data_IF_035600844138
#
_entry.id   IF_035600844138
#
_cell.length_a   1.000
_cell.length_b   1.000
_cell.length_c   1.000
_cell.angle_alpha   90.00
_cell.angle_beta   90.00
_cell.angle_gamma   90.00
#
_symmetry.space_group_name_H-M   'P 1'
#
loop_
_entity.id
_entity.type
_entity.pdbx_description
1 polymer ?
#
# COMPACT_ATOMS: atom_id res chain seq x y z
N UNK A 1 -6.62 -22.61 -8.49
CA UNK A 1 -5.97 -22.53 -7.71
C UNK A 1 -5.85 -21.10 -8.26
N UNK A 2 -5.81 -20.46 -7.21
CA UNK A 2 -5.77 -18.68 -7.42
C UNK A 2 -4.39 -18.51 -7.73
N UNK A 3 -4.52 -17.96 -8.92
CA UNK A 3 -2.73 -17.44 -9.33
C UNK A 3 -2.31 -15.98 -9.05
N UNK A 4 -2.58 -15.83 -8.08
CA UNK A 4 -2.48 -14.30 -7.48
C UNK A 4 -0.57 -14.70 -7.35
N UNK A 5 0.27 -13.61 -7.75
CA UNK A 5 1.85 -13.85 -6.93
C UNK A 5 1.59 -13.46 -5.94
N UNK A 6 2.60 -14.12 -4.89
CA UNK A 6 3.15 -13.35 -3.46
C UNK A 6 2.94 -11.84 -3.03
N UNK A 7 3.30 -11.04 -3.66
CA UNK A 7 3.86 -9.64 -4.03
C UNK A 7 2.49 -9.17 -4.67
N UNK A 8 1.40 -9.60 -5.04
CA UNK A 8 -0.35 -8.93 -5.48
C UNK A 8 -1.19 -8.99 -4.16
N UNK A 9 -0.64 -10.48 -3.43
CA UNK A 9 -1.57 -11.09 -2.48
C UNK A 9 -1.39 -10.24 -1.20
N UNK A 10 0.05 -9.86 -1.04
CA UNK A 10 0.79 -9.23 0.07
C UNK A 10 0.02 -8.07 -0.21
N UNK A 11 -0.06 -7.22 -1.19
CA UNK A 11 -0.79 -5.78 -1.33
C UNK A 11 -1.82 -5.40 -1.45
N UNK A 12 -2.83 -6.87 -1.81
CA UNK A 12 -4.35 -6.73 -1.77
C UNK A 12 -4.31 -6.87 -0.14
N UNK A 13 -4.01 -7.50 0.45
CA UNK A 13 -4.39 -7.97 1.89
C UNK A 13 -4.09 -6.87 2.74
N UNK A 14 -3.03 -6.31 2.60
CA UNK A 14 -2.37 -5.22 3.10
C UNK A 14 -2.89 -3.49 2.98
N UNK A 15 -3.39 -3.61 1.87
CA UNK A 15 -4.52 -2.55 1.47
C UNK A 15 -5.73 -2.51 2.43
N UNK A 16 -5.91 -3.97 2.65
CA UNK A 16 -7.47 -4.08 3.44
C UNK A 16 -7.02 -3.83 4.58
N UNK A 17 -5.83 -4.27 4.96
CA UNK A 17 -5.35 -3.97 6.50
C UNK A 17 -5.51 -2.48 6.78
N UNK A 18 -5.01 -1.26 6.30
CA UNK A 18 -4.43 -0.26 6.11
C UNK A 18 -5.51 0.80 5.46
N UNK A 19 -6.53 0.23 4.82
CA UNK A 19 -7.68 0.93 4.29
C UNK A 19 -9.13 0.82 4.44
N UNK A 20 -9.08 -0.21 5.53
CA UNK A 20 -10.28 -0.86 6.16
C UNK A 20 -11.07 0.47 6.74
N UNK A 21 -12.49 0.66 6.13
CA UNK A 21 -13.42 1.96 6.67
C UNK A 21 -13.74 2.31 7.89
N UNK A 22 -13.70 0.72 9.04
CA UNK A 22 -13.85 0.55 10.15
C UNK A 22 -12.60 -0.49 10.75
N UNK A 23 -12.74 0.06 12.76
CA UNK A 23 -11.84 -0.50 12.98
C UNK A 23 -12.21 -1.49 13.54
N UNK A 24 -13.11 -2.09 12.98
CA UNK A 24 -13.98 -3.94 13.15
C UNK A 24 -13.53 -4.52 12.02
N UNK A 25 -14.18 -3.86 10.65
CA UNK A 25 -13.45 -3.93 9.50
C UNK A 25 -11.81 -4.52 9.43
N UNK A 26 -11.03 -3.49 10.04
CA UNK A 26 -9.48 -4.15 10.42
C UNK A 26 -9.15 -5.23 10.72
N UNK A 27 -9.90 -5.68 12.22
CA UNK A 27 -9.87 -6.19 13.16
C UNK A 27 -10.01 -7.46 12.43
N UNK A 28 -11.13 -7.91 11.35
CA UNK A 28 -11.78 -8.76 10.81
C UNK A 28 -10.50 -9.05 9.82
N UNK A 29 -10.39 -8.61 8.85
CA UNK A 29 -9.29 -8.76 7.79
C UNK A 29 -8.18 -9.17 8.72
N UNK A 30 -7.34 -8.69 9.80
CA UNK A 30 -6.35 -9.52 10.80
C UNK A 30 -6.83 -10.62 10.94
N UNK A 31 -7.93 -10.85 11.64
CA UNK A 31 -7.81 -12.43 12.00
C UNK A 31 -7.97 -13.45 10.82
N UNK A 32 -8.95 -13.02 9.49
CA UNK A 32 -8.51 -13.68 8.30
C UNK A 32 -7.62 -14.07 7.66
N UNK A 33 -6.80 -13.08 7.97
CA UNK A 33 -4.94 -13.07 7.56
C UNK A 33 -4.67 -14.17 8.72
N UNK A 34 -4.71 -14.14 9.77
CA UNK A 34 -3.96 -15.17 10.72
C UNK A 34 -4.45 -16.56 10.98
N UNK A 35 -5.77 -16.46 10.49
CA UNK A 35 -6.67 -17.90 10.31
C UNK A 35 -6.23 -18.75 8.90
N UNK A 36 -5.59 -18.02 8.41
CA UNK A 36 -4.64 -18.49 7.09
C UNK A 36 -3.40 -19.34 7.11
N UNK A 37 -2.88 -19.11 8.66
CA UNK A 37 -1.65 -19.56 9.28
C UNK A 37 -0.40 -20.07 8.32
N UNK A 38 -0.15 -19.07 7.93
CA UNK A 38 0.98 -18.98 6.46
C UNK A 38 0.84 -19.50 5.62
N UNK A 39 -0.55 -20.33 5.22
CA UNK A 39 -0.33 -20.81 3.99
C UNK A 39 -0.95 -20.20 2.87
N UNK A 40 0.11 -20.09 2.27
CA UNK A 40 -0.24 -19.62 0.77
C UNK A 40 -1.36 -19.80 -0.13
N UNK A 41 -1.82 -20.79 -0.08
CA UNK A 41 -3.19 -21.02 -1.17
C UNK A 41 -3.92 -20.26 -0.79
N UNK A 42 -4.16 -20.29 0.82
CA UNK A 42 -5.25 -19.65 1.18
C UNK A 42 -5.06 -18.38 1.76
N UNK A 43 -4.13 -17.46 1.89
CA UNK A 43 -4.05 -16.41 1.43
C UNK A 43 -4.21 -15.47 0.21
N UNK A 44 -3.71 -16.41 -1.01
CA UNK A 44 -4.18 -16.51 -1.78
C UNK A 44 -5.50 -16.30 -3.11
N UNK A 45 -6.37 -17.20 -1.81
CA UNK A 45 -7.97 -17.36 -2.48
C UNK A 45 -8.49 -16.30 -1.21
N UNK A 46 -8.28 -16.01 0.00
CA UNK A 46 -8.67 -14.74 0.52
C UNK A 46 -8.05 -13.66 -0.35
N UNK A 47 -7.51 -13.42 -0.49
CA UNK A 47 -6.67 -12.19 -1.43
C UNK A 47 -7.70 -11.96 -2.89
N UNK A 48 -8.29 -13.12 -3.38
CA UNK A 48 -9.15 -13.11 -4.70
C UNK A 48 -10.53 -12.75 -3.88
N UNK A 49 -10.93 -13.01 -3.07
CA UNK A 49 -11.94 -12.67 -2.40
C UNK A 49 -12.19 -11.22 -1.72
N UNK A 50 -11.23 -10.67 -1.51
CA UNK A 50 -10.95 -9.20 -1.16
C UNK A 50 -11.20 -8.59 -2.96
N UNK A 51 -10.74 -8.34 -3.70
CA UNK A 51 -10.27 -7.99 -5.03
C UNK A 51 -11.97 -8.26 -5.33
N UNK A 52 -12.33 -9.50 -5.93
CA UNK A 52 -14.07 -9.73 -6.31
C UNK A 52 -15.05 -9.05 -5.68
N UNK A 53 -14.68 -9.19 -4.12
CA UNK A 53 -15.92 -8.74 -3.42
C UNK A 53 -16.10 -7.28 -3.04
N UNK A 54 -14.70 -6.97 -2.60
CA UNK A 54 -14.60 -5.41 -2.42
C UNK A 54 -14.12 -4.43 -3.59
N UNK A 55 -13.35 -4.82 -4.87
CA UNK A 55 -12.67 -3.77 -5.44
C UNK A 55 -14.04 -4.01 -6.66
N UNK A 56 -13.78 -4.85 -7.03
CA UNK A 56 -14.95 -5.21 -8.06
C UNK A 56 -16.21 -4.76 -8.42
N UNK A 57 -16.97 -5.25 -7.04
CA UNK A 57 -18.05 -4.78 -6.60
C UNK A 57 -17.91 -3.32 -6.61
N UNK A 58 -17.61 -2.95 -5.85
CA UNK A 58 -18.25 -1.38 -5.43
C UNK A 58 -17.05 -0.44 -6.73
N UNK A 59 -16.46 -1.10 -7.91
CA UNK A 59 -15.81 -0.76 -9.40
C UNK A 59 -17.11 -0.56 -9.97
N UNK A 60 -18.28 -1.74 -10.20
CA UNK A 60 -19.23 -1.89 -10.87
C UNK A 60 -20.09 -0.70 -10.73
N UNK A 61 -20.70 -1.16 -9.14
CA UNK A 61 -21.46 -0.50 -8.50
C UNK A 61 -21.00 1.15 -9.04
N UNK A 62 -20.17 1.95 -9.51
CA UNK A 62 -19.72 3.00 -9.69
C UNK A 62 -20.01 2.76 -11.45
N UNK A 63 -21.25 3.37 -12.09
CA UNK A 63 -21.28 3.20 -13.88
C UNK A 63 -20.31 4.46 -14.54
N UNK A 64 -19.83 4.20 -15.06
CA UNK A 64 -18.34 5.15 -15.62
C UNK A 64 -19.47 6.26 -16.11
N UNK A 65 -19.21 7.54 -15.40
CA UNK A 65 -19.69 8.58 -15.64
C UNK A 65 -20.25 9.20 -13.95
N UNK A 66 -20.56 8.84 -13.03
CA UNK A 66 -20.69 9.57 -11.89
C UNK A 66 -19.55 9.53 -11.25
N UNK A 67 -18.75 10.52 -11.59
CA UNK A 67 -17.38 11.13 -10.84
C UNK A 67 -18.42 11.44 -9.37
N UNK A 68 -18.21 11.07 -7.89
CA UNK A 68 -18.27 11.37 -6.86
C UNK A 68 -17.50 12.85 -6.90
N UNK A 69 -18.31 14.17 -7.00
CA UNK A 69 -17.91 15.38 -6.28
C UNK A 69 -17.30 14.70 -5.44
N UNK A 70 -15.70 15.24 -5.66
CA UNK A 70 -14.47 15.35 -4.15
C UNK A 70 -14.85 16.11 -3.63
N UNK A 71 -16.09 16.50 -2.72
CA UNK A 71 -16.22 16.72 -1.36
C UNK A 71 -15.09 16.82 -0.14
N UNK A 72 -14.12 16.50 -0.54
CA UNK A 72 -12.49 16.22 0.19
C UNK A 72 -11.79 16.07 -0.75
N UNK A 73 -10.56 17.93 -0.84
CA UNK A 73 -9.49 18.08 -0.97
C UNK A 73 -8.40 17.44 -0.73
N UNK A 74 -8.55 16.27 0.01
CA UNK A 74 -7.66 15.34 0.17
C UNK A 74 -7.53 14.57 -0.82
N UNK A 75 -6.46 14.46 -1.98
CA UNK A 75 -6.01 13.07 -2.58
C UNK A 75 -4.87 12.80 -1.42
N UNK A 76 -5.38 11.82 -0.49
CA UNK A 76 -4.25 11.43 0.47
C UNK A 76 -3.26 10.76 0.23
N UNK A 77 -3.42 10.31 -1.07
CA UNK A 77 -2.30 9.58 -2.00
C UNK A 77 -1.98 9.71 -3.41
N UNK A 78 -1.09 9.77 -3.95
CA UNK A 78 0.11 10.53 -5.13
C UNK A 78 -0.19 8.71 -5.58
N UNK A 79 -0.89 8.74 -6.82
CA UNK A 79 -0.40 7.68 -7.68
C UNK A 79 1.01 6.76 -7.82
N UNK A 80 0.67 5.34 -8.01
CA UNK A 80 1.95 4.53 -7.74
C UNK A 80 2.84 4.86 -8.41
N UNK A 81 2.64 5.41 -9.92
CA UNK A 81 3.47 5.93 -10.29
C UNK A 81 4.26 7.12 -10.27
N UNK A 82 3.53 8.02 -9.90
CA UNK A 82 3.72 9.53 -8.78
C UNK A 82 4.93 9.08 -8.27
N UNK A 83 4.59 8.66 -7.22
CA UNK A 83 5.68 7.78 -6.01
C UNK A 83 6.37 7.66 -6.53
N UNK A 84 6.53 6.43 -7.39
CA UNK A 84 8.06 5.85 -8.20
C UNK A 84 8.71 6.71 -8.97
N UNK A 85 8.39 8.15 -9.35
CA UNK A 85 9.14 9.27 -10.06
C UNK A 85 9.53 10.02 -8.89
N UNK A 86 8.72 10.27 -7.79
CA UNK A 86 9.16 11.47 -6.77
C UNK A 86 10.35 10.25 -6.16
N UNK A 87 10.35 9.25 -5.96
CA UNK A 87 11.38 8.45 -5.54
C UNK A 87 12.72 8.49 -6.57
N UNK A 88 12.46 8.47 -7.76
CA UNK A 88 13.51 8.52 -8.93
C UNK A 88 14.05 10.06 -8.73
N UNK A 89 13.02 10.99 -8.60
CA UNK A 89 13.91 12.48 -8.70
C UNK A 89 14.37 12.64 -7.69
N UNK A 90 13.84 12.19 -6.48
CA UNK A 90 14.54 12.29 -5.13
C UNK A 90 15.83 11.79 -4.78
N UNK A 91 16.02 10.41 -5.45
CA UNK A 91 17.83 10.12 -5.66
C UNK A 91 18.18 10.66 -6.22
N UNK A 92 19.06 11.83 -6.48
CA UNK A 92 20.15 12.15 -6.38
C UNK A 92 21.17 11.09 -6.52
N UNK A 93 21.99 11.51 -7.52
CA UNK A 93 22.81 10.13 -8.06
C UNK A 93 24.04 9.94 -6.49
N UNK A 94 23.86 8.51 -5.82
CA UNK A 94 25.01 7.98 -4.98
C UNK A 94 26.08 8.86 -4.91
N UNK A 95 26.24 9.80 -4.15
CA UNK A 95 27.35 11.01 -4.01
C UNK A 95 28.52 9.57 -3.96
N UNK A 96 29.40 9.35 -4.93
CA UNK A 96 30.52 8.51 -4.44
C UNK A 96 31.56 8.64 -3.17
N UNK A 97 31.42 9.64 -2.73
CA UNK A 97 32.40 9.98 -1.78
C UNK A 97 31.58 9.99 -0.26
N UNK A 98 31.75 9.27 0.96
CA UNK A 98 31.16 9.30 2.46
C UNK A 98 31.50 10.55 2.73
N UNK A 99 32.34 11.10 2.73
CA UNK A 99 32.34 12.45 2.78
C UNK A 99 31.10 13.72 3.05
N UNK A 100 30.68 13.37 1.79
CA UNK A 100 29.10 14.15 1.12
C UNK A 100 28.18 13.97 2.11
N UNK A 101 28.24 12.61 1.68
CA UNK A 101 27.07 11.81 2.69
C UNK A 101 26.48 11.85 4.20
N UNK A 102 27.93 12.69 4.74
CA UNK A 102 28.27 12.74 6.56
C UNK A 102 26.78 13.78 6.72
N UNK A 103 27.28 14.95 5.89
CA UNK A 103 26.85 16.29 6.70
C UNK A 103 25.35 16.40 6.42
N UNK A 104 24.14 15.70 5.08
CA UNK A 104 23.22 15.11 5.41
C UNK A 104 22.47 14.58 6.51
N UNK A 105 23.14 13.13 6.55
CA UNK A 105 23.08 12.51 7.72
C UNK A 105 22.72 12.75 8.99
N UNK A 106 24.10 13.81 9.34
CA UNK A 106 23.71 14.36 10.83
C UNK A 106 23.13 15.56 10.73
N UNK A 107 22.41 15.80 9.76
CA UNK A 107 21.65 17.26 9.67
C UNK A 107 19.88 16.52 10.19
N UNK A 108 19.62 15.67 9.22
CA UNK A 108 18.48 14.19 9.62
C UNK A 108 18.77 14.04 11.03
N UNK A 109 19.58 13.47 11.40
CA UNK A 109 19.88 13.15 12.73
C UNK A 109 19.23 14.27 13.82
N UNK A 110 19.47 15.15 13.38
CA UNK A 110 20.05 16.27 14.71
C UNK A 110 21.05 16.53 15.42
N UNK A 111 22.20 16.46 14.37
CA UNK A 111 23.74 15.68 15.60
C UNK A 111 23.21 15.12 16.66
N UNK A 112 22.07 14.27 16.82
CA UNK A 112 22.32 13.10 17.94
C UNK A 112 22.76 12.06 17.41
N UNK A 113 23.37 11.22 18.45
CA UNK A 113 23.81 9.85 17.85
C UNK A 113 22.95 9.23 18.40
N UNK A 114 22.69 7.99 17.04
CA UNK A 114 21.11 7.15 17.42
C UNK A 114 21.94 5.71 17.19
#
# INVERSE_FOLDING_TARGET
MFRFSPQVVARVLGYALIHSPTVQGKAKVAEEILGCNWNGEFLAGLSYIYVMGMIRVCMSSHPKGSVPTSLSGHSSRASFQATADNIAAGLTQPTISSSIAKDPALARDNYRCI
#
